data_IF_391967616378
#
_entry.id   IF_391967616378
#
_cell.length_a   1.000
_cell.length_b   1.000
_cell.length_c   1.000
_cell.angle_alpha   90.00
_cell.angle_beta   90.00
_cell.angle_gamma   90.00
#
_symmetry.space_group_name_H-M   'P 1'
#
loop_
_entity.id
_entity.type
_entity.pdbx_description
1 polymer ?
#
# COMPACT_ATOMS: atom_id res chain seq x y z
N UNK A 1 -1.44 -28.40 52.02
CA UNK A 1 -2.75 -27.98 52.01
C UNK A 1 -2.51 -27.50 50.66
N UNK A 2 -3.03 -27.97 50.28
CA UNK A 2 -3.67 -27.21 48.34
C UNK A 2 -4.82 -26.73 48.93
N UNK A 3 -5.40 -25.69 48.38
CA UNK A 3 -6.22 -24.48 48.32
C UNK A 3 -6.75 -24.29 46.65
N UNK A 4 -7.49 -25.14 45.77
CA UNK A 4 -7.87 -25.40 44.88
C UNK A 4 -8.86 -23.97 44.63
N UNK A 5 -8.34 -23.21 43.90
CA UNK A 5 -9.07 -21.78 42.71
C UNK A 5 -10.23 -22.52 42.11
N UNK A 6 -11.39 -22.80 42.09
CA UNK A 6 -12.16 -23.14 41.22
C UNK A 6 -12.56 -21.62 40.67
N UNK A 7 -12.41 -21.92 38.82
CA UNK A 7 -12.94 -20.71 38.18
C UNK A 7 -14.77 -21.19 38.16
N UNK A 8 -15.06 -20.12 38.27
CA UNK A 8 -16.22 -19.72 37.96
C UNK A 8 -17.10 -19.81 36.63
N UNK A 9 -17.89 -20.55 36.15
CA UNK A 9 -18.24 -20.90 34.96
C UNK A 9 -19.56 -19.94 34.89
N UNK A 10 -18.88 -18.61 34.03
CA UNK A 10 -20.03 -17.80 33.90
C UNK A 10 -20.91 -18.47 32.55
N UNK A 11 -22.42 -18.49 32.87
CA UNK A 11 -23.50 -18.47 32.05
C UNK A 11 -23.72 -17.52 30.83
N UNK A 12 -23.46 -18.31 29.38
CA UNK A 12 -24.06 -17.63 28.19
C UNK A 12 -25.59 -17.82 28.45
N UNK A 13 -26.07 -16.81 28.62
CA UNK A 13 -27.71 -16.80 27.93
C UNK A 13 -27.50 -17.09 26.32
N UNK A 14 -27.89 -18.19 26.15
CA UNK A 14 -28.29 -18.28 24.66
C UNK A 14 -28.53 -19.53 24.40
N UNK A 15 -30.15 -20.06 24.18
CA UNK A 15 -30.63 -21.54 24.16
C UNK A 15 -29.61 -21.29 22.69
N UNK A 16 -29.04 -22.14 22.00
CA UNK A 16 -28.99 -22.68 20.29
C UNK A 16 -30.11 -23.24 19.88
N UNK A 17 -30.56 -22.71 18.21
CA UNK A 17 -32.06 -23.14 18.36
C UNK A 17 -31.25 -24.55 17.44
N UNK A 18 -32.76 -24.88 18.57
CA UNK A 18 -32.93 -26.81 18.23
C UNK A 18 -33.21 -27.00 17.14
N UNK A 19 -32.17 -28.12 16.51
CA UNK A 19 -32.08 -28.90 15.26
C UNK A 19 -33.41 -28.89 14.66
N UNK A 20 -34.00 -28.54 13.96
CA UNK A 20 -34.97 -29.08 12.79
C UNK A 20 -34.38 -30.37 11.89
N UNK A 21 -34.28 -31.72 12.38
CA UNK A 21 -34.36 -32.85 11.53
C UNK A 21 -35.24 -32.38 10.40
N UNK A 22 -35.28 -32.43 9.32
CA UNK A 22 -35.80 -33.00 8.02
C UNK A 22 -35.64 -31.92 7.12
N UNK A 23 -35.03 -31.83 6.23
CA UNK A 23 -34.89 -31.55 4.37
C UNK A 23 -33.86 -31.96 3.46
N UNK A 24 -33.69 -32.81 3.15
CA UNK A 24 -32.62 -33.15 2.36
C UNK A 24 -32.17 -32.28 0.93
N UNK A 25 -31.88 -31.36 0.77
CA UNK A 25 -31.45 -30.27 0.00
C UNK A 25 -30.18 -30.85 -0.53
N UNK A 26 -30.33 -31.94 -1.70
CA UNK A 26 -29.78 -32.21 -3.12
C UNK A 26 -28.58 -31.78 -3.09
N UNK A 27 -27.57 -31.92 -3.43
CA UNK A 27 -26.60 -30.70 -3.92
C UNK A 27 -27.17 -30.07 -5.45
N UNK A 28 -27.06 -29.36 -5.12
CA UNK A 28 -27.34 -28.29 -6.63
C UNK A 28 -26.09 -28.98 -7.35
N UNK A 29 -25.89 -29.87 -8.47
CA UNK A 29 -24.53 -29.63 -8.87
C UNK A 29 -24.23 -28.09 -9.41
N UNK A 30 -23.26 -27.64 -9.44
CA UNK A 30 -22.81 -26.61 -9.64
C UNK A 30 -22.54 -27.04 -11.05
N UNK A 31 -23.63 -26.67 -11.90
CA UNK A 31 -23.74 -26.54 -13.33
C UNK A 31 -22.21 -25.59 -13.38
N UNK A 32 -21.08 -26.06 -14.55
CA UNK A 32 -20.17 -25.18 -14.66
C UNK A 32 -20.22 -23.86 -14.82
N UNK A 33 -20.40 -23.10 -14.21
CA UNK A 33 -20.86 -21.97 -14.57
C UNK A 33 -20.59 -21.40 -15.99
N UNK A 34 -21.37 -21.43 -16.73
CA UNK A 34 -21.12 -21.30 -17.94
C UNK A 34 -20.56 -19.63 -18.19
N UNK A 35 -19.35 -19.13 -18.52
CA UNK A 35 -19.08 -18.10 -18.32
C UNK A 35 -19.47 -17.12 -19.35
N UNK A 36 -20.09 -16.13 -18.43
CA UNK A 36 -20.61 -14.86 -18.87
C UNK A 36 -20.54 -14.57 -20.26
N UNK A 37 -21.33 -14.12 -21.44
CA UNK A 37 -20.53 -13.88 -22.83
C UNK A 37 -19.32 -12.60 -22.65
N UNK A 38 -19.94 -11.83 -21.31
CA UNK A 38 -18.81 -10.46 -21.37
C UNK A 38 -17.94 -10.79 -20.78
N UNK A 39 -17.51 -11.78 -19.93
CA UNK A 39 -16.73 -12.22 -19.24
C UNK A 39 -15.68 -13.61 -20.22
N UNK A 40 -16.23 -14.81 -21.26
CA UNK A 40 -15.54 -14.82 -22.49
C UNK A 40 -15.34 -13.39 -23.33
N UNK A 41 -15.58 -12.42 -23.46
CA UNK A 41 -14.82 -11.26 -24.08
C UNK A 41 -13.55 -10.99 -23.87
N UNK A 42 -14.11 -10.58 -22.68
CA UNK A 42 -12.50 -10.38 -21.30
C UNK A 42 -11.63 -10.84 -21.75
N UNK A 43 -11.78 -12.19 -21.25
CA UNK A 43 -11.28 -13.21 -21.50
C UNK A 43 -10.21 -13.45 -22.74
N UNK A 44 -10.96 -13.31 -24.12
CA UNK A 44 -10.77 -13.61 -25.58
C UNK A 44 -9.92 -12.21 -25.68
N UNK A 45 -10.03 -10.94 -25.08
CA UNK A 45 -9.37 -9.76 -25.41
C UNK A 45 -8.13 -9.81 -24.62
N UNK A 46 -8.30 -10.26 -23.44
CA UNK A 46 -6.93 -10.10 -22.58
C UNK A 46 -5.61 -11.15 -23.42
N UNK A 47 -6.47 -12.61 -23.77
CA UNK A 47 -5.88 -13.51 -24.24
C UNK A 47 -4.71 -12.38 -25.80
N UNK A 48 -5.41 -12.07 -26.33
CA UNK A 48 -4.99 -11.55 -27.52
C UNK A 48 -3.99 -10.31 -27.11
N UNK A 49 -4.27 -9.80 -26.40
CA UNK A 49 -3.73 -8.14 -26.01
C UNK A 49 -2.05 -9.32 -25.56
N UNK A 50 -2.40 -10.03 -24.83
CA UNK A 50 -0.92 -10.78 -24.12
C UNK A 50 -0.03 -11.43 -25.25
N UNK A 51 -0.71 -11.95 -25.87
CA UNK A 51 -0.10 -12.40 -27.18
C UNK A 51 0.71 -11.31 -28.04
N UNK A 52 -0.13 -10.35 -28.43
CA UNK A 52 0.64 -9.39 -29.06
C UNK A 52 1.51 -8.48 -28.41
N UNK A 53 1.44 -8.43 -27.19
CA UNK A 53 2.58 -7.99 -26.55
C UNK A 53 4.07 -8.63 -26.52
N UNK A 54 3.95 -9.50 -27.17
CA UNK A 54 4.97 -10.46 -27.60
C UNK A 54 5.62 -10.69 -29.34
N UNK A 55 4.94 -9.26 -29.95
CA UNK A 55 4.77 -9.60 -31.44
C UNK A 55 6.39 -9.03 -31.50
N UNK A 56 6.65 -9.28 -32.83
CA UNK A 56 8.28 -9.21 -32.91
C UNK A 56 8.22 -7.60 -33.64
N UNK A 57 7.44 -7.08 -34.08
CA UNK A 57 7.37 -5.31 -34.09
C UNK A 57 6.90 -4.41 -33.09
N UNK A 58 7.50 -4.04 -32.77
CA UNK A 58 7.43 -2.99 -31.48
C UNK A 58 6.18 -2.07 -31.49
N UNK A 59 6.14 -1.39 -32.54
CA UNK A 59 4.75 -0.49 -32.36
C UNK A 59 3.42 -0.92 -32.13
N UNK A 60 3.40 -2.70 -32.62
CA UNK A 60 2.26 -3.69 -32.38
C UNK A 60 2.50 -3.99 -30.55
N UNK A 61 3.35 -4.37 -30.41
CA UNK A 61 3.47 -4.69 -28.84
C UNK A 61 3.18 -3.65 -28.45
N UNK A 62 3.74 -2.02 -28.14
CA UNK A 62 3.28 -1.25 -27.64
C UNK A 62 1.98 -0.87 -27.30
N UNK A 63 1.16 -1.09 -28.76
CA UNK A 63 -0.04 -0.78 -28.88
C UNK A 63 -0.76 -1.81 -28.20
N UNK A 64 -0.48 -2.91 -27.86
CA UNK A 64 -1.18 -4.09 -27.42
C UNK A 64 -0.98 -4.09 -25.91
N UNK A 65 0.54 -3.74 -25.33
CA UNK A 65 0.31 -3.28 -24.16
C UNK A 65 0.11 -2.08 -23.21
N UNK A 66 0.00 -1.16 -24.24
CA UNK A 66 -1.08 0.21 -23.66
C UNK A 66 -3.04 -0.24 -23.70
N UNK A 67 -3.04 -0.88 -24.47
CA UNK A 67 -4.37 -1.48 -24.44
C UNK A 67 -4.40 -2.60 -23.28
N UNK A 68 -3.53 -2.75 -22.91
CA UNK A 68 -3.48 -3.83 -21.68
C UNK A 68 -3.36 -3.05 -19.80
N UNK A 69 -2.94 -2.02 -20.15
CA UNK A 69 -2.64 -1.36 -19.19
C UNK A 69 -4.38 -0.30 -18.96
N UNK A 70 -4.94 0.16 -20.42
CA UNK A 70 -5.97 0.66 -19.94
C UNK A 70 -6.90 -0.30 -19.26
N UNK A 71 -6.95 -1.98 -19.95
CA UNK A 71 -8.57 -2.48 -19.58
C UNK A 71 -7.97 -3.03 -18.14
N UNK A 72 -6.40 -2.55 -17.31
CA UNK A 72 -6.21 -2.85 -16.10
C UNK A 72 -6.68 -1.75 -15.19
N UNK A 73 -6.47 -0.63 -15.77
CA UNK A 73 -7.00 0.28 -15.00
C UNK A 73 -8.08 1.12 -14.80
N UNK A 74 -9.09 0.63 -16.02
CA UNK A 74 -10.75 1.12 -15.86
C UNK A 74 -11.57 0.01 -14.84
N UNK A 75 -10.91 -1.68 -14.88
CA UNK A 75 -11.86 -2.14 -14.18
C UNK A 75 -11.33 -2.35 -12.59
N UNK A 76 -10.94 -1.13 -12.24
CA UNK A 76 -10.32 -0.94 -10.48
C UNK A 76 -11.72 -0.43 -9.52
N UNK A 77 -12.42 0.09 -10.78
CA UNK A 77 -13.88 0.53 -9.55
C UNK A 77 -14.61 -0.60 -9.51
N UNK A 78 -14.23 -1.96 -9.83
CA UNK A 78 -15.97 -3.03 -9.59
C UNK A 78 -15.36 -3.56 -7.83
N UNK A 79 -16.21 -3.24 -6.92
CA UNK A 79 -16.90 -4.23 -5.60
C UNK A 79 -15.34 -4.81 -4.93
N UNK A 80 -15.37 -4.28 -3.46
CA UNK A 80 -14.42 -4.83 -2.70
C UNK A 80 -14.09 -6.56 -2.31
N UNK A 81 -15.38 -7.02 -3.06
CA UNK A 81 -16.07 -8.44 -2.63
C UNK A 81 -15.30 -9.58 -4.01
N UNK A 82 -14.76 -8.87 -5.10
CA UNK A 82 -14.25 -9.77 -6.57
C UNK A 82 -12.51 -8.75 -6.92
N UNK A 83 -11.59 -9.60 -6.65
CA UNK A 83 -10.58 -9.44 -8.24
C UNK A 83 -11.50 -8.83 -9.60
N UNK A 84 -10.63 -8.14 -9.96
CA UNK A 84 -11.19 -7.70 -11.45
C UNK A 84 -10.78 -8.80 -12.37
N UNK A 85 -11.92 -9.34 -13.17
CA UNK A 85 -11.97 -9.96 -14.09
C UNK A 85 -10.97 -10.08 -15.03
N UNK A 86 -10.52 -9.06 -15.84
CA UNK A 86 -9.22 -8.65 -16.22
C UNK A 86 -7.80 -9.33 -15.68
N UNK A 87 -8.36 -8.58 -14.54
CA UNK A 87 -6.78 -8.90 -13.45
C UNK A 87 -6.03 -10.52 -13.13
N UNK A 88 -7.46 -11.07 -13.06
CA UNK A 88 -7.56 -12.59 -13.15
C UNK A 88 -7.35 -13.31 -14.37
N UNK A 89 -7.85 -12.60 -15.23
CA UNK A 89 -6.84 -13.63 -16.88
C UNK A 89 -5.48 -13.30 -16.89
N UNK A 90 -4.87 -12.05 -17.12
CA UNK A 90 -3.71 -11.60 -17.22
C UNK A 90 -2.99 -12.35 -16.16
N UNK A 91 -3.41 -12.35 -14.55
CA UNK A 91 -2.58 -13.18 -13.99
C UNK A 91 -2.16 -14.71 -14.41
N UNK A 92 -3.22 -15.49 -14.96
CA UNK A 92 -2.95 -16.58 -15.29
C UNK A 92 -2.09 -16.91 -16.39
N UNK A 93 -1.66 -15.55 -17.14
CA UNK A 93 -0.71 -15.44 -18.38
C UNK A 93 0.57 -14.61 -18.13
N UNK A 94 0.89 -14.81 -16.58
CA UNK A 94 1.85 -14.02 -16.49
C UNK A 94 3.17 -14.44 -17.01
N UNK A 95 3.35 -15.56 -17.02
CA UNK A 95 4.99 -16.81 -17.60
C UNK A 95 4.94 -16.21 -19.26
N UNK A 96 3.88 -15.98 -19.83
CA UNK A 96 3.84 -15.44 -21.38
C UNK A 96 4.12 -13.74 -21.26
N UNK A 97 4.05 -12.99 -20.38
CA UNK A 97 4.53 -11.86 -20.45
C UNK A 97 5.95 -11.57 -20.10
N UNK A 98 6.21 -12.64 -18.76
CA UNK A 98 7.83 -12.74 -18.76
C UNK A 98 8.69 -13.18 -19.83
N UNK A 99 8.18 -13.87 -20.77
CA UNK A 99 8.61 -14.40 -21.90
C UNK A 99 8.42 -13.00 -22.96
N UNK A 100 7.52 -12.23 -23.02
CA UNK A 100 7.69 -11.41 -24.19
C UNK A 100 8.85 -10.40 -23.37
N UNK A 101 8.75 -9.97 -22.50
CA UNK A 101 9.69 -9.12 -21.38
C UNK A 101 11.11 -9.82 -22.24
N UNK A 102 10.99 -11.19 -22.13
CA UNK A 102 13.03 -11.05 -22.58
C UNK A 102 13.02 -11.44 -24.02
N UNK A 103 11.92 -11.99 -25.05
CA UNK A 103 12.26 -11.94 -26.24
C UNK A 103 12.20 -10.40 -26.50
N UNK A 104 12.24 -9.13 -26.12
CA UNK A 104 12.03 -7.73 -26.44
C UNK A 104 13.05 -7.46 -26.68
N UNK A 105 13.38 -6.63 -27.90
CA UNK A 105 14.62 -5.92 -28.39
C UNK A 105 14.73 -4.78 -27.80
N UNK A 106 13.57 -3.89 -28.05
CA UNK A 106 12.79 -2.39 -27.62
C UNK A 106 12.73 -2.36 -26.81
N UNK A 107 13.63 -1.29 -26.34
CA UNK A 107 13.54 -0.76 -24.42
C UNK A 107 12.52 -0.29 -24.15
N UNK A 108 11.80 0.83 -24.89
CA UNK A 108 10.34 1.18 -24.71
C UNK A 108 9.45 0.25 -24.57
N UNK A 109 9.13 -0.62 -25.10
CA UNK A 109 8.16 -1.94 -25.18
C UNK A 109 8.64 -2.88 -23.72
N UNK A 110 10.04 -2.72 -23.46
CA UNK A 110 10.46 -3.47 -21.78
C UNK A 110 9.41 -2.30 -21.16
N UNK A 111 10.21 -1.51 -20.66
CA UNK A 111 9.48 -0.37 -19.88
C UNK A 111 7.71 -0.51 -19.78
N UNK A 112 7.06 -0.91 -20.42
CA UNK A 112 5.86 -0.60 -20.52
C UNK A 112 5.02 -2.21 -20.07
N UNK A 113 6.13 -2.99 -20.29
CA UNK A 113 5.46 -4.67 -20.15
C UNK A 113 6.55 -4.65 -19.13
N UNK A 114 7.58 -4.08 -17.60
CA UNK A 114 7.97 -3.73 -16.69
C UNK A 114 6.48 -3.39 -15.51
N UNK A 115 5.96 -2.28 -16.48
CA UNK A 115 5.01 -1.85 -15.51
C UNK A 115 3.58 -3.03 -15.49
N UNK A 116 3.76 -3.22 -16.16
CA UNK A 116 1.96 -4.65 -16.56
C UNK A 116 2.24 -5.62 -15.54
N UNK A 117 3.50 -6.39 -16.03
CA UNK A 117 4.22 -7.31 -14.72
C UNK A 117 3.82 -6.60 -13.39
N UNK A 118 4.81 -5.39 -13.19
CA UNK A 118 4.85 -5.38 -11.56
C UNK A 118 3.34 -4.76 -10.90
N UNK A 119 2.39 -4.71 -11.93
CA UNK A 119 0.83 -4.80 -10.94
C UNK A 119 0.16 -5.83 -10.79
N UNK A 120 0.70 -6.77 -12.03
CA UNK A 120 0.01 -8.27 -11.90
C UNK A 120 0.61 -8.87 -11.06
N UNK A 121 1.72 -8.80 -10.36
CA UNK A 121 2.79 -9.47 -9.32
C UNK A 121 2.74 -9.33 -8.07
N UNK A 122 1.42 -8.13 -8.24
CA UNK A 122 1.22 -8.14 -6.63
C UNK A 122 -0.20 -9.02 -6.32
N UNK A 123 -0.57 -9.63 -7.03
CA UNK A 123 -1.61 -10.33 -6.66
C UNK A 123 -1.01 -11.90 -6.76
N UNK A 124 0.25 -12.14 -7.35
CA UNK A 124 0.80 -13.22 -6.84
C UNK A 124 2.24 -13.61 -5.86
N UNK A 125 1.70 -15.04 -4.95
CA UNK A 125 2.89 -14.95 -4.14
C UNK A 125 3.58 -15.92 -5.06
N UNK A 126 5.12 -15.56 -5.01
CA UNK A 126 5.94 -16.50 -5.47
C UNK A 126 6.51 -17.26 -4.32
N UNK A 127 7.01 -18.09 -4.79
CA UNK A 127 7.45 -19.66 -3.74
C UNK A 127 8.69 -19.16 -3.07
N UNK A 128 9.51 -18.28 -4.08
CA UNK A 128 10.98 -17.65 -3.81
C UNK A 128 10.98 -16.57 -2.52
N UNK A 129 9.50 -16.54 -2.65
CA UNK A 129 9.74 -15.22 -1.79
C UNK A 129 10.35 -13.56 -2.22
N UNK A 130 10.07 -13.51 -3.42
CA UNK A 130 10.60 -12.48 -3.78
C UNK A 130 9.84 -11.37 -4.19
N UNK A 131 10.39 -10.06 -4.34
CA UNK A 131 9.38 -9.08 -4.42
C UNK A 131 9.14 -8.48 -5.80
N UNK A 132 8.43 -9.48 -7.24
CA UNK A 132 8.69 -9.23 -8.50
C UNK A 132 7.66 -7.64 -8.86
N UNK A 133 6.37 -7.26 -8.09
CA UNK A 133 6.48 -5.91 -8.57
C UNK A 133 7.10 -5.12 -8.38
N UNK A 134 8.02 -5.12 -6.74
CA UNK A 134 9.02 -3.65 -6.73
C UNK A 134 10.23 -3.74 -7.75
N UNK A 135 10.32 -5.41 -7.99
CA UNK A 135 11.58 -5.61 -8.72
C UNK A 135 11.49 -4.98 -10.61
N UNK A 136 9.98 -5.64 -10.85
CA UNK A 136 10.06 -5.03 -12.07
C UNK A 136 9.65 -3.61 -12.14
N UNK A 137 8.96 -3.11 -11.18
CA UNK A 137 8.71 -1.52 -10.85
C UNK A 137 9.74 -0.42 -11.14
N UNK A 138 10.92 -1.10 -10.34
CA UNK A 138 12.13 0.01 -10.82
C UNK A 138 12.79 -0.21 -12.40
N UNK A 139 12.27 -0.98 -13.13
CA UNK A 139 12.56 -0.82 -14.71
C UNK A 139 11.76 -0.68 -15.35
N UNK A 140 10.71 -0.34 -14.68
CA UNK A 140 9.28 0.17 -15.34
C UNK A 140 9.57 1.85 -15.51
N UNK A 141 8.36 2.46 -15.41
CA UNK A 141 8.18 3.61 -15.23
C UNK A 141 8.16 4.67 -14.43
N UNK A 142 9.06 5.31 -14.07
CA UNK A 142 9.35 6.01 -12.87
C UNK A 142 8.44 7.22 -12.24
N UNK A 143 7.78 7.71 -12.90
CA UNK A 143 7.07 8.88 -12.42
C UNK A 143 5.84 8.91 -12.54
N UNK A 144 4.54 7.32 -12.66
CA UNK A 144 3.13 7.33 -13.14
C UNK A 144 2.45 6.63 -11.94
N UNK A 145 2.79 6.62 -10.58
CA UNK A 145 2.78 5.86 -9.93
C UNK A 145 1.24 5.76 -9.65
N UNK A 146 0.61 7.21 -9.58
CA UNK A 146 -0.71 7.62 -9.39
C UNK A 146 -1.59 6.99 -10.25
N UNK A 147 -1.10 6.60 -11.28
CA UNK A 147 -1.76 6.26 -12.58
C UNK A 147 -2.06 4.70 -12.47
N UNK A 148 -1.73 3.72 -11.29
CA UNK A 148 -2.07 2.62 -10.91
C UNK A 148 -3.03 1.99 -10.01
N UNK A 149 -3.31 3.21 -9.41
CA UNK A 149 -4.34 3.53 -8.59
C UNK A 149 -3.73 2.83 -6.90
N UNK A 150 -5.11 3.46 -5.84
CA UNK A 150 -4.67 3.29 -4.64
C UNK A 150 -3.41 2.18 -3.90
N UNK A 151 -5.44 0.72 -4.24
CA UNK A 151 -4.02 -0.38 -3.46
C UNK A 151 -3.12 -0.78 -3.93
N UNK A 152 -2.42 -0.48 -5.67
CA UNK A 152 -1.17 -0.64 -6.04
C UNK A 152 0.00 0.45 -5.01
N UNK A 153 -0.28 1.36 -4.73
CA UNK A 153 0.54 2.34 -4.03
C UNK A 153 1.07 1.76 -2.47
N UNK A 154 -0.38 1.29 -2.23
CA UNK A 154 -0.30 0.35 -0.77
C UNK A 154 0.13 -0.79 -0.61
N UNK A 155 0.31 -1.37 -1.51
CA UNK A 155 1.42 -2.99 -1.71
C UNK A 155 2.45 -2.78 -2.02
N UNK A 156 2.52 -1.48 -3.22
CA UNK A 156 3.97 -1.02 -3.26
C UNK A 156 5.07 -0.16 -1.95
N UNK A 157 4.14 0.64 -1.56
CA UNK A 157 4.57 1.15 -0.03
C UNK A 157 5.27 -0.08 1.16
N UNK A 158 4.32 -1.18 1.39
CA UNK A 158 4.56 -2.60 1.89
C UNK A 158 5.69 -2.78 1.58
N UNK A 159 6.12 -3.37 0.01
CA UNK A 159 7.17 -3.92 -0.85
C UNK A 159 9.05 -3.05 -0.37
N UNK A 160 8.64 -1.54 -0.62
CA UNK A 160 9.45 -0.69 -0.01
C UNK A 160 10.18 -0.73 1.32
N UNK A 161 8.80 -0.75 1.71
CA UNK A 161 9.48 -0.90 3.11
C UNK A 161 10.58 -1.86 3.52
N UNK A 162 9.47 -3.27 2.95
CA UNK A 162 10.60 -4.39 3.40
C UNK A 162 11.91 -4.40 2.74
N UNK A 163 12.13 -3.98 1.45
CA UNK A 163 13.44 -4.12 1.08
C UNK A 163 14.36 -2.71 1.57
N UNK A 164 13.83 -1.74 2.14
CA UNK A 164 14.29 -0.81 2.75
C UNK A 164 15.26 -1.32 3.51
N UNK A 165 14.11 -1.55 5.25
CA UNK A 165 14.78 -3.05 5.99
C UNK A 165 16.26 -3.80 5.52
N UNK A 166 15.77 -4.62 4.62
CA UNK A 166 16.86 -5.59 4.56
C UNK A 166 17.91 -4.99 3.56
N UNK A 167 18.13 -4.23 2.66
CA UNK A 167 19.60 -3.42 2.28
C UNK A 167 20.26 -2.65 3.56
N UNK A 168 19.48 -1.77 4.23
CA UNK A 168 19.78 -1.17 5.20
C UNK A 168 20.69 -2.23 6.31
N UNK A 169 20.21 -3.46 6.55
CA UNK A 169 20.52 -4.55 7.63
C UNK A 169 21.62 -4.93 6.44
N UNK A 170 21.93 -5.08 5.30
CA UNK A 170 23.19 -5.39 4.43
C UNK A 170 23.99 -4.37 4.51
N UNK A 171 23.84 -3.38 4.78
CA UNK A 171 24.75 -1.54 4.33
C UNK A 171 24.52 -1.38 2.81
N UNK A 172 23.43 -1.81 2.09
CA UNK A 172 23.34 -1.36 0.59
C UNK A 172 22.34 -0.30 0.37
N UNK A 173 23.23 0.52 -0.74
CA UNK A 173 22.57 1.79 -1.03
C UNK A 173 21.04 1.55 -1.30
N UNK A 174 20.30 2.86 -1.11
CA UNK A 174 18.62 2.95 -0.60
C UNK A 174 18.29 3.97 -2.02
N UNK A 175 19.26 4.43 -1.72
CA UNK A 175 18.36 5.59 -2.57
C UNK A 175 17.85 6.08 -4.01
N UNK A 176 17.72 4.79 -4.86
CA UNK A 176 16.99 4.64 -5.81
C UNK A 176 15.59 4.25 -5.02
N UNK A 177 15.07 4.14 -4.32
CA UNK A 177 13.88 4.31 -3.72
C UNK A 177 13.29 5.34 -3.11
N UNK A 178 14.03 6.21 -2.51
CA UNK A 178 13.41 7.44 -2.47
C UNK A 178 12.52 8.19 -3.04
N UNK A 179 12.85 8.26 -4.56
CA UNK A 179 11.86 8.59 -5.44
C UNK A 179 10.63 8.26 -5.47
N UNK A 180 10.42 7.24 -5.46
CA UNK A 180 9.07 6.10 -5.14
C UNK A 180 8.35 6.60 -3.70
N UNK A 181 9.23 6.75 -2.74
CA UNK A 181 8.96 6.74 -1.36
C UNK A 181 8.55 8.25 -1.03
N UNK A 182 8.78 9.16 -2.08
CA UNK A 182 8.23 10.45 -1.89
C UNK A 182 6.89 10.66 -2.54
N UNK A 183 7.04 10.24 -3.98
CA UNK A 183 6.15 9.97 -4.59
C UNK A 183 4.65 9.17 -4.14
N UNK A 184 4.61 8.21 -3.66
CA UNK A 184 3.72 7.60 -2.79
C UNK A 184 3.21 8.52 -1.21
N UNK A 185 4.28 9.11 -0.58
CA UNK A 185 3.81 9.14 0.53
C UNK A 185 3.02 10.66 0.20
N UNK A 186 3.33 11.67 -1.15
CA UNK A 186 2.61 12.44 -1.56
C UNK A 186 0.95 12.13 -2.21
N UNK A 187 1.18 11.18 -2.57
CA UNK A 187 0.20 10.41 -3.01
C UNK A 187 -1.26 10.49 -2.02
N UNK A 188 -0.69 9.45 -0.99
CA UNK A 188 -1.39 9.16 -0.15
C UNK A 188 -1.87 10.36 1.10
N UNK A 189 -1.06 11.24 1.01
CA UNK A 189 -1.87 12.55 1.76
C UNK A 189 -2.81 13.49 1.26
N UNK A 190 -2.49 13.47 0.08
CA UNK A 190 -3.57 14.05 -1.04
C UNK A 190 -4.43 13.25 -1.30
N UNK A 191 -4.96 11.88 -0.83
CA UNK A 191 -6.02 11.07 -1.16
C UNK A 191 -6.30 10.74 0.42
N UNK A 192 -6.14 11.42 0.93
CA UNK A 192 -6.53 11.38 2.50
C UNK A 192 -6.33 9.86 3.46
N UNK A 193 -5.11 9.08 3.14
CA UNK A 193 -4.61 8.03 3.54
C UNK A 193 -3.42 8.55 4.28
N UNK A 194 -3.38 9.50 5.08
CA UNK A 194 -2.19 9.83 5.88
C UNK A 194 -1.96 8.97 7.19
N UNK A 195 -2.67 8.14 7.33
CA UNK A 195 -1.71 6.77 8.34
C UNK A 195 -1.06 5.69 7.30
N UNK A 196 -1.15 5.67 6.29
CA UNK A 196 -0.11 5.09 5.59
C UNK A 196 1.29 5.41 4.97
N UNK A 197 0.78 6.92 4.69
CA UNK A 197 1.78 7.53 4.57
C UNK A 197 2.74 7.72 5.98
N UNK A 198 2.30 7.99 7.04
CA UNK A 198 2.89 8.30 8.10
C UNK A 198 3.51 6.74 8.41
N UNK A 199 2.81 5.76 8.37
CA UNK A 199 3.56 4.01 8.34
C UNK A 199 4.87 3.79 7.48
N UNK A 200 4.35 3.99 6.60
CA UNK A 200 5.72 4.08 5.25
C UNK A 200 7.06 4.54 5.45
N UNK A 201 6.79 6.60 5.83
CA UNK A 201 8.44 7.01 6.43
C UNK A 201 8.36 6.51 7.89
N UNK A 202 7.55 6.04 8.80
CA UNK A 202 8.19 5.50 10.07
C UNK A 202 9.48 4.51 9.97
N UNK A 203 8.93 3.35 8.77
CA UNK A 203 9.45 2.05 8.34
C UNK A 203 10.47 2.37 7.73
N UNK A 204 10.99 3.34 7.09
CA UNK A 204 12.02 4.19 6.24
C UNK A 204 13.01 5.24 7.23
N UNK A 205 12.19 5.21 8.51
CA UNK A 205 13.22 5.74 9.47
C UNK A 205 13.34 7.49 9.37
N UNK A 206 12.27 8.01 8.30
CA UNK A 206 12.09 9.41 7.60
C UNK A 206 10.92 10.46 8.48
N UNK A 207 10.78 10.21 9.61
CA UNK A 207 8.86 10.72 9.61
C UNK A 207 9.11 12.13 9.61
N UNK A 208 10.39 13.46 9.30
CA UNK A 208 10.37 14.52 9.03
C UNK A 208 10.29 14.90 7.70
N UNK A 209 9.87 13.59 6.78
CA UNK A 209 9.63 14.13 4.97
C UNK A 209 8.08 14.40 5.56
N UNK A 210 7.52 14.57 5.89
CA UNK A 210 5.82 14.09 6.69
C UNK A 210 5.55 16.08 6.55
N UNK A 211 6.69 17.14 6.73
CA UNK A 211 6.59 18.06 7.53
C UNK A 211 6.18 18.49 6.16
N UNK A 212 6.93 18.93 5.31
CA UNK A 212 6.34 19.45 4.38
C UNK A 212 5.05 19.18 3.89
N UNK A 213 4.42 18.10 3.48
CA UNK A 213 3.10 17.58 3.13
C UNK A 213 1.85 18.17 4.13
N UNK A 214 2.07 18.88 5.65
CA UNK A 214 1.55 19.10 6.29
C UNK A 214 0.44 20.47 5.85
N UNK A 215 -0.49 20.50 6.08
CA UNK A 215 -1.76 21.75 5.85
C UNK A 215 -2.60 22.15 6.94
N UNK A 216 -3.69 23.14 6.61
CA UNK A 216 -4.43 23.47 7.61
C UNK A 216 -5.63 22.29 7.47
N UNK A 217 -5.89 21.01 6.45
CA UNK A 217 -7.17 20.08 6.37
C UNK A 217 -6.69 19.15 6.75
N UNK A 218 -5.08 18.70 6.84
CA UNK A 218 -4.80 17.07 7.25
C UNK A 218 -3.59 17.34 8.71
N UNK A 219 -3.05 18.64 9.11
CA UNK A 219 -2.53 18.44 10.14
C UNK A 219 -2.72 17.74 11.38
N UNK A 220 -4.01 17.75 11.88
CA UNK A 220 -4.25 17.20 12.53
C UNK A 220 -4.65 15.66 13.01
N UNK A 221 -5.03 15.29 11.69
CA UNK A 221 -5.19 13.76 11.66
C UNK A 221 -3.81 13.14 11.70
N UNK A 222 -2.34 13.84 10.35
CA UNK A 222 -1.17 13.10 10.91
C UNK A 222 -1.10 13.23 12.33
N UNK A 223 -0.57 14.49 13.04
CA UNK A 223 -0.15 15.03 14.32
C UNK A 223 -1.28 13.62 15.13
N UNK A 224 -2.19 13.90 15.38
CA UNK A 224 -3.42 12.75 16.30
C UNK A 224 -2.44 11.11 16.03
N UNK A 225 -2.65 10.55 14.82
CA UNK A 225 -2.47 9.36 14.34
C UNK A 225 -0.83 9.15 14.94
N UNK A 226 0.17 10.07 15.08
CA UNK A 226 1.60 9.84 15.22
C UNK A 226 1.82 9.61 16.37
N UNK A 227 1.13 10.76 17.37
CA UNK A 227 1.11 10.56 18.75
C UNK A 227 -0.18 9.79 18.87
N UNK A 228 -0.75 9.49 18.64
CA UNK A 228 -1.31 7.99 19.14
C UNK A 228 -0.35 6.32 18.64
N UNK A 229 0.26 6.17 17.73
CA UNK A 229 1.31 5.38 17.31
C UNK A 229 2.51 5.28 18.19
N UNK A 230 3.21 6.80 18.77
CA UNK A 230 4.04 6.54 19.58
C UNK A 230 3.82 6.13 20.74
N UNK A 231 2.87 6.15 21.13
CA UNK A 231 2.31 4.69 22.22
C UNK A 231 3.15 3.33 22.64
N UNK A 232 2.60 3.06 21.36
CA UNK A 232 3.33 1.47 21.22
C UNK A 232 4.93 1.27 19.90
N UNK A 233 5.62 2.65 19.89
CA UNK A 233 6.78 2.78 19.92
C UNK A 233 8.11 2.92 20.85
N UNK A 234 8.96 1.86 20.88
CA UNK A 234 10.11 2.47 21.49
C UNK A 234 10.69 3.46 21.25
N UNK A 235 11.68 3.58 22.36
CA UNK A 235 13.18 4.54 22.44
C UNK A 235 14.09 4.31 21.50
N UNK A 236 14.79 5.27 20.72
CA UNK A 236 14.43 6.48 20.94
C UNK A 236 13.60 7.21 19.46
N UNK A 237 12.55 5.93 18.62
CA UNK A 237 11.64 6.56 17.98
C UNK A 237 10.09 7.25 18.72
N UNK A 238 9.90 6.42 19.71
CA UNK A 238 8.75 7.15 20.67
C UNK A 238 8.71 8.73 20.21
N UNK A 239 10.06 9.24 20.77
CA UNK A 239 10.75 10.29 21.06
C UNK A 239 10.95 11.54 19.71
N UNK A 240 11.28 10.93 18.80
CA UNK A 240 11.48 11.53 17.43
C UNK A 240 9.92 11.48 16.94
N UNK A 241 9.38 10.50 16.77
CA UNK A 241 7.56 11.03 16.69
C UNK A 241 7.06 11.45 17.44
N UNK A 242 7.19 12.05 18.57
CA UNK A 242 6.66 13.21 19.18
C UNK A 242 7.12 14.32 18.75
N UNK A 243 8.75 14.25 18.68
CA UNK A 243 9.34 15.65 17.81
C UNK A 243 8.52 16.25 16.58
N UNK A 244 7.92 15.06 16.07
CA UNK A 244 7.79 15.42 14.43
C UNK A 244 6.21 16.07 14.98
N UNK A 245 5.54 15.50 15.57
CA UNK A 245 4.07 15.77 16.20
C UNK A 245 4.52 17.24 16.58
N UNK A 246 5.66 17.68 17.40
CA UNK A 246 5.89 19.23 17.89
C UNK A 246 5.86 19.90 17.00
N UNK A 247 6.91 19.41 15.95
CA UNK A 247 7.11 20.03 14.82
C UNK A 247 5.79 20.84 13.89
N UNK A 248 5.30 19.59 13.95
CA UNK A 248 3.83 19.95 12.91
C UNK A 248 2.93 20.57 13.23
N UNK A 249 2.36 20.57 15.09
CA UNK A 249 1.54 21.57 15.59
C UNK A 249 2.52 23.33 15.63
N UNK A 250 3.61 23.42 15.97
CA UNK A 250 4.70 24.42 15.57
C UNK A 250 4.20 25.57 14.06
N UNK A 251 4.79 24.30 13.45
CA UNK A 251 4.93 24.65 11.78
C UNK A 251 2.94 25.60 11.64
N UNK A 252 2.22 24.94 12.04
CA UNK A 252 0.53 25.44 11.90
C UNK A 252 0.30 26.22 13.15
N UNK A 253 1.16 26.68 13.93
CA UNK A 253 0.70 27.57 14.46
C UNK A 253 -0.05 27.54 15.77
N UNK A 254 -0.57 25.97 16.28
CA UNK A 254 -1.16 25.23 17.00
C UNK A 254 -0.40 25.10 18.65
N UNK A 255 -0.02 26.21 19.02
CA UNK A 255 1.13 26.68 20.28
C UNK A 255 0.46 25.86 21.18
N UNK A 256 -1.05 25.94 21.75
CA UNK A 256 -1.43 24.88 23.05
C UNK A 256 -1.60 23.63 22.40
N UNK A 257 -1.50 22.84 21.43
CA UNK A 257 -1.31 21.60 21.00
C UNK A 257 0.16 21.25 21.16
N UNK A 258 0.92 22.02 20.44
CA UNK A 258 2.77 21.95 20.75
C UNK A 258 3.02 21.99 22.31
N UNK A 259 2.56 22.74 23.23
CA UNK A 259 2.76 22.44 24.31
C UNK A 259 2.70 21.89 25.35
N UNK A 260 1.62 20.82 24.87
CA UNK A 260 1.34 19.56 25.38
C UNK A 260 2.25 18.58 25.01
N UNK A 261 2.70 18.46 23.90
CA UNK A 261 3.80 17.29 23.17
C UNK A 261 4.96 17.81 23.75
N UNK A 262 5.20 19.01 23.50
CA UNK A 262 6.48 19.28 24.52
C UNK A 262 6.48 18.87 26.29
N UNK A 263 5.59 19.21 26.67
CA UNK A 263 5.43 18.69 28.41
C UNK A 263 6.06 16.86 28.20
N UNK A 264 5.16 16.36 27.59
CA UNK A 264 5.22 14.86 27.44
C UNK A 264 6.54 14.37 26.98
N UNK A 265 7.58 15.64 25.90
CA UNK A 265 8.79 14.86 25.94
C UNK A 265 9.99 15.34 26.85
N UNK A 266 9.14 16.09 27.89
CA UNK A 266 9.91 16.50 29.16
C UNK A 266 11.01 17.36 28.58
N UNK A 267 11.33 18.38 27.86
CA UNK A 267 12.13 18.90 27.24
C UNK A 267 11.66 20.37 27.21
N UNK A 268 12.40 21.09 28.04
CA UNK A 268 12.20 22.61 28.96
C UNK A 268 12.41 23.40 27.97
N UNK A 269 13.37 23.26 26.83
CA UNK A 269 13.39 23.79 26.11
C UNK A 269 12.82 24.46 24.79
N UNK A 270 12.00 23.41 24.28
CA UNK A 270 10.55 23.57 24.22
C UNK A 270 9.45 24.61 23.98
N UNK A 271 9.55 24.02 25.59
CA UNK A 271 8.52 24.61 26.11
C UNK A 271 9.06 26.18 26.21
N UNK A 272 10.25 26.35 26.82
CA UNK A 272 10.77 27.96 26.47
C UNK A 272 10.14 28.89 25.33
N UNK A 273 11.07 28.21 24.49
CA UNK A 273 10.73 28.18 23.01
C UNK A 273 9.24 28.76 22.45
N UNK A 274 8.69 27.83 22.86
CA UNK A 274 6.65 28.55 22.65
C UNK A 274 7.16 29.70 23.53
N UNK A 275 7.02 29.75 24.11
CA UNK A 275 6.88 31.07 25.60
C UNK A 275 7.26 32.34 24.77
N UNK A 276 8.44 32.47 24.37
CA UNK A 276 9.14 32.97 23.33
C UNK A 276 8.44 33.66 21.68
N UNK A 277 8.24 32.51 21.10
CA UNK A 277 6.70 32.55 20.16
C UNK A 277 6.15 33.33 20.68
N UNK A 278 4.85 32.63 21.74
CA UNK A 278 4.08 33.90 22.05
C UNK A 278 3.97 35.35 22.51
N UNK A 279 5.62 35.79 22.68
CA UNK A 279 5.58 37.11 23.33
C UNK A 279 6.13 37.51 21.61
N UNK A 280 6.19 36.78 20.98
CA UNK A 280 7.17 37.71 19.95
C UNK A 280 6.15 37.79 18.49
N UNK A 281 4.59 37.23 18.92
CA UNK A 281 3.61 37.21 18.00
C UNK A 281 2.82 38.36 17.85
N UNK A 282 2.48 39.19 17.03
CA UNK A 282 2.15 40.74 17.02
C UNK A 282 0.59 41.01 17.85
#
# INVERSE_FOLDING_TARGET
MAEDKDAVSICALSEDPKEKKGNEKKPREAEPQKLSEEDEYIKIQVELLVTRAGDSNPVLAATAIQQLIELLRTNKGGSVASVPKPLKYVRSMYAQLEKALKDTADASVAVRLHDVLSFVAMTIEFPDGRRASLEHKLQGTQDDLAEWGHEYLRFLAGSISAEWKERIGRAEGVNHLTGFIRQIVSYMVSHQDEPTAVDLLMEVEDMNAILPLTDSHNYRRIASYLAAVSKYLTRPMDTAALRVVYDIYVKMESYNEALLVALQLGDRGLVKGLFEKCYSAP
#
